data_IF_000280534085
#
_entry.id   IF_000280534085
#
_cell.length_a   1.000
_cell.length_b   1.000
_cell.length_c   1.000
_cell.angle_alpha   90.00
_cell.angle_beta   90.00
_cell.angle_gamma   90.00
#
_symmetry.space_group_name_H-M   'P 1'
#
loop_
_entity.id
_entity.type
_entity.pdbx_description
1 polymer ?
#
# COMPACT_ATOMS: atom_id res chain seq x y z
N UNK A 1 17.62 10.40 25.86
CA UNK A 1 16.62 11.37 25.46
C UNK A 1 16.46 12.52 25.81
N UNK A 2 17.05 13.61 26.59
CA UNK A 2 17.50 14.93 26.14
C UNK A 2 18.46 15.60 25.74
N UNK A 3 19.45 14.68 24.81
CA UNK A 3 20.18 14.63 23.59
C UNK A 3 19.46 14.63 22.48
N UNK A 4 18.63 13.54 22.00
CA UNK A 4 17.51 13.94 20.91
C UNK A 4 16.10 14.25 20.67
N UNK A 5 16.05 14.90 22.37
CA UNK A 5 14.82 16.44 22.27
C UNK A 5 15.70 17.84 21.69
N UNK A 6 17.11 17.67 22.12
CA UNK A 6 17.54 18.80 21.64
C UNK A 6 17.94 18.47 19.88
N UNK A 7 18.54 17.41 18.84
CA UNK A 7 18.71 17.42 17.73
C UNK A 7 17.34 17.16 17.00
N UNK A 8 15.93 17.68 17.66
CA UNK A 8 14.98 17.36 16.13
C UNK A 8 14.14 18.45 16.33
N UNK A 9 14.32 19.48 14.94
CA UNK A 9 14.14 20.78 15.11
C UNK A 9 12.27 20.74 14.64
N UNK A 10 12.28 19.62 14.48
CA UNK A 10 10.48 19.66 13.44
C UNK A 10 9.75 18.31 13.85
N UNK A 11 8.47 18.37 14.40
CA UNK A 11 7.59 17.61 15.05
C UNK A 11 6.38 17.23 13.75
N UNK A 12 5.95 16.18 13.75
CA UNK A 12 4.21 16.13 13.07
C UNK A 12 3.97 15.22 14.07
N UNK A 13 2.18 15.34 14.26
CA UNK A 13 1.58 14.52 15.03
C UNK A 13 0.47 13.82 13.99
N UNK A 14 0.48 12.41 13.46
CA UNK A 14 -0.67 12.58 12.75
C UNK A 14 -1.89 10.98 13.48
N UNK A 15 -2.72 11.00 13.24
CA UNK A 15 -3.41 9.94 14.14
C UNK A 15 -4.42 9.00 12.49
N UNK A 16 -3.78 8.00 12.91
CA UNK A 16 -4.15 6.83 11.89
C UNK A 16 -5.68 5.81 12.95
N UNK A 17 -6.51 6.07 13.10
CA UNK A 17 -7.74 5.22 13.55
C UNK A 17 -7.43 5.54 15.18
N UNK A 18 -6.83 4.25 15.63
CA UNK A 18 -6.68 3.85 16.93
C UNK A 18 -5.34 4.32 17.35
N UNK A 19 -4.33 4.99 16.41
CA UNK A 19 -3.06 4.73 16.22
C UNK A 19 -2.57 6.30 16.51
N UNK A 20 -2.01 6.95 17.63
CA UNK A 20 -1.41 8.07 17.25
C UNK A 20 0.16 8.04 16.62
N UNK A 21 0.49 8.77 15.87
CA UNK A 21 1.84 8.58 15.49
C UNK A 21 2.73 9.87 15.15
N UNK A 22 3.93 10.09 16.37
CA UNK A 22 4.40 11.19 16.72
C UNK A 22 5.70 10.82 15.52
N UNK A 23 6.26 11.93 14.34
CA UNK A 23 7.18 11.85 14.09
C UNK A 23 7.78 13.26 14.11
N UNK A 24 9.53 13.09 14.50
CA UNK A 24 10.45 14.28 14.91
C UNK A 24 11.52 13.71 14.16
N UNK A 25 11.72 15.06 13.24
CA UNK A 25 13.25 15.14 12.57
C UNK A 25 13.99 16.23 12.28
N UNK A 26 15.38 16.04 12.36
CA UNK A 26 15.86 17.26 12.21
C UNK A 26 15.84 17.96 10.53
N UNK A 27 14.96 17.01 9.34
CA UNK A 27 15.01 17.16 8.46
C UNK A 27 13.67 17.64 8.25
N UNK A 28 13.55 18.97 7.33
CA UNK A 28 12.37 19.94 6.84
C UNK A 28 11.70 19.40 5.81
N UNK A 29 12.50 18.38 5.08
CA UNK A 29 12.06 18.01 3.10
C UNK A 29 11.43 16.75 4.11
N UNK A 30 11.90 15.97 4.93
CA UNK A 30 11.53 14.53 5.34
C UNK A 30 10.32 15.21 6.03
N UNK A 31 10.37 15.76 6.95
CA UNK A 31 8.51 16.41 7.50
C UNK A 31 7.73 16.80 5.90
N UNK A 32 8.25 17.77 5.71
CA UNK A 32 7.23 18.24 3.95
C UNK A 32 6.86 17.15 3.85
N UNK A 33 7.40 15.72 3.17
CA UNK A 33 7.15 14.86 2.20
C UNK A 33 5.85 14.45 2.82
N UNK A 34 6.11 13.67 4.41
CA UNK A 34 5.19 13.46 5.48
C UNK A 34 3.89 13.85 5.71
N UNK A 35 4.08 15.66 5.88
CA UNK A 35 3.05 16.62 5.60
C UNK A 35 2.09 16.01 4.32
N UNK A 36 2.70 16.04 3.24
CA UNK A 36 2.41 16.64 1.66
C UNK A 36 1.51 14.75 1.98
N UNK A 37 2.09 14.15 1.73
CA UNK A 37 1.34 12.38 2.20
C UNK A 37 0.31 12.49 3.16
N UNK A 38 0.35 13.01 3.62
CA UNK A 38 -0.81 12.39 5.11
C UNK A 38 -1.40 13.94 5.91
N UNK A 39 -1.85 15.23 5.30
CA UNK A 39 -2.22 16.17 5.62
C UNK A 39 -3.13 16.01 6.23
N UNK A 40 -4.56 15.18 5.63
CA UNK A 40 -5.80 14.80 6.02
C UNK A 40 -5.45 14.13 7.34
N UNK A 41 -4.75 13.39 8.03
CA UNK A 41 -4.65 12.17 9.15
C UNK A 41 -4.02 13.46 10.26
N UNK A 42 -3.93 14.95 9.90
CA UNK A 42 -3.33 15.70 11.57
C UNK A 42 -4.14 15.41 12.46
N UNK A 43 -3.54 15.30 13.54
CA UNK A 43 -4.40 14.98 14.75
C UNK A 43 -4.66 16.32 14.82
N UNK A 44 -6.07 16.69 15.48
CA UNK A 44 -6.63 18.17 15.65
C UNK A 44 -5.94 17.78 17.13
N UNK A 45 -6.43 19.61 17.72
CA UNK A 45 -5.87 20.29 19.15
C UNK A 45 -7.09 19.68 19.77
N UNK A 46 -8.67 19.49 19.29
CA UNK A 46 -9.61 18.99 19.89
C UNK A 46 -9.59 17.46 19.73
N UNK A 47 -10.23 17.12 21.05
CA UNK A 47 -10.05 15.94 21.56
C UNK A 47 -11.23 15.38 20.49
N UNK A 48 -10.60 14.06 19.26
CA UNK A 48 -11.15 13.37 19.08
C UNK A 48 -11.33 12.05 19.76
N UNK A 49 -12.98 11.89 19.36
CA UNK A 49 -13.00 11.14 20.30
C UNK A 49 -13.46 9.90 19.47
N UNK A 50 -13.33 8.41 19.99
CA UNK A 50 -12.50 7.85 21.04
C UNK A 50 -10.99 8.37 21.48
N UNK A 51 -10.72 8.34 22.09
CA UNK A 51 -8.79 8.41 22.16
C UNK A 51 -8.05 7.49 21.27
N UNK A 52 -6.96 8.03 20.39
CA UNK A 52 -6.44 6.73 20.64
C UNK A 52 -5.86 5.84 21.22
N UNK A 53 -5.88 4.32 21.39
CA UNK A 53 -5.55 3.47 22.22
C UNK A 53 -4.10 3.01 21.81
N UNK A 54 -3.25 3.27 20.76
CA UNK A 54 -2.17 2.94 20.86
C UNK A 54 -1.28 4.11 19.92
N UNK A 55 0.07 4.39 21.03
CA UNK A 55 0.99 5.41 20.17
C UNK A 55 2.31 4.79 19.55
N UNK A 56 3.08 5.42 18.76
CA UNK A 56 3.91 4.78 18.08
C UNK A 56 4.89 6.42 18.09
N UNK A 57 6.36 6.35 18.16
CA UNK A 57 6.78 7.23 18.05
C UNK A 57 8.20 6.65 17.22
N UNK A 58 8.56 8.09 15.86
CA UNK A 58 9.52 7.79 14.55
C UNK A 58 10.62 9.17 15.29
N UNK A 59 12.16 8.94 15.04
CA UNK A 59 12.61 10.03 14.89
C UNK A 59 13.78 9.76 13.82
N UNK A 60 14.22 10.41 12.48
CA UNK A 60 14.62 10.76 12.03
C UNK A 60 15.56 11.77 12.29
N UNK A 61 16.71 11.01 12.17
CA UNK A 61 18.16 12.10 12.83
C UNK A 61 18.66 11.89 11.08
N UNK A 62 18.70 12.69 10.47
CA UNK A 62 19.31 13.22 8.94
C UNK A 62 20.95 13.98 8.81
N UNK A 63 21.37 14.45 10.31
CA UNK A 63 22.59 15.08 10.05
C UNK A 63 23.66 13.85 10.78
N UNK A 64 24.61 13.61 10.02
CA UNK A 64 25.69 12.66 10.58
C UNK A 64 26.40 13.30 12.14
N UNK A 65 26.27 14.46 12.72
CA UNK A 65 26.74 14.91 13.42
C UNK A 65 25.63 14.81 14.92
N UNK A 66 25.02 13.22 14.32
CA UNK A 66 24.50 12.69 15.86
C UNK A 66 25.19 11.76 16.69
N UNK A 67 24.87 11.05 17.59
CA UNK A 67 25.28 10.63 18.55
C UNK A 67 25.75 8.96 17.93
N UNK A 68 25.40 8.66 16.64
CA UNK A 68 25.68 7.44 16.07
C UNK A 68 27.11 7.64 15.13
N UNK A 69 26.94 9.25 14.24
CA UNK A 69 28.05 9.12 13.64
C UNK A 69 27.73 8.70 11.88
N UNK A 70 26.06 8.57 11.76
CA UNK A 70 25.83 8.26 11.09
C UNK A 70 24.04 8.46 10.75
N UNK A 71 23.00 8.54 9.44
CA UNK A 71 21.83 9.11 9.54
C UNK A 71 21.33 7.97 10.30
N UNK A 72 20.02 8.04 11.37
CA UNK A 72 19.68 7.09 11.96
C UNK A 72 17.71 7.48 12.18
N UNK A 73 17.06 6.18 11.81
CA UNK A 73 16.00 5.77 12.15
C UNK A 73 15.63 5.39 13.20
N UNK A 74 14.98 6.20 14.14
CA UNK A 74 14.59 5.60 15.53
C UNK A 74 13.38 5.09 15.52
N UNK A 75 12.81 3.75 15.53
CA UNK A 75 11.56 3.11 15.38
C UNK A 75 11.13 2.66 16.94
N UNK A 76 10.57 3.57 17.64
CA UNK A 76 10.09 3.99 19.13
C UNK A 76 11.64 3.52 20.09
N UNK A 77 12.49 2.58 20.45
CA UNK A 77 13.29 2.19 20.92
C UNK A 77 14.90 1.26 19.93
N UNK A 78 14.33 1.17 18.68
CA UNK A 78 15.09 0.60 18.14
C UNK A 78 15.70 1.47 17.14
N UNK A 79 17.49 1.20 17.06
CA UNK A 79 17.95 2.48 16.19
C UNK A 79 18.25 2.00 14.79
N UNK A 80 17.54 2.76 13.42
CA UNK A 80 18.14 1.80 11.94
C UNK A 80 18.95 2.66 11.27
N UNK A 81 20.23 1.83 11.56
CA UNK A 81 21.16 3.35 10.80
C UNK A 81 21.12 3.35 9.06
N UNK A 82 20.66 4.69 8.77
CA UNK A 82 20.51 4.69 7.20
C UNK A 82 21.67 5.05 6.27
N UNK A 83 22.07 3.79 5.69
CA UNK A 83 23.83 3.60 4.91
C UNK A 83 23.92 4.50 4.07
N UNK A 84 23.03 4.59 3.39
CA UNK A 84 22.81 5.48 1.65
C UNK A 84 21.65 6.85 2.42
N UNK A 85 22.53 7.94 2.14
CA UNK A 85 22.37 9.60 1.76
C UNK A 85 21.53 9.62 0.87
N UNK A 86 21.44 9.01 -0.19
CA UNK A 86 20.29 9.27 -1.27
C UNK A 86 18.72 8.59 -1.74
N UNK A 87 19.25 7.89 -0.13
CA UNK A 87 17.64 7.18 -0.01
C UNK A 87 16.74 6.96 1.24
N UNK A 88 17.37 8.10 1.76
CA UNK A 88 17.32 8.87 3.59
C UNK A 88 15.78 8.99 3.51
N UNK A 89 15.82 9.98 2.92
CA UNK A 89 13.89 10.26 3.13
C UNK A 89 13.03 8.89 2.38
N UNK A 90 13.27 8.23 1.32
CA UNK A 90 12.45 7.05 0.41
C UNK A 90 12.93 5.93 1.97
N UNK A 91 13.61 5.66 2.09
CA UNK A 91 14.07 4.80 2.84
C UNK A 91 12.86 4.70 4.65
N UNK A 92 13.64 6.07 5.18
CA UNK A 92 12.57 6.38 6.12
C UNK A 92 11.19 6.31 6.11
N UNK A 93 10.78 6.58 4.93
CA UNK A 93 9.23 6.60 5.14
C UNK A 93 9.00 5.60 4.88
N UNK A 94 9.12 4.46 3.99
CA UNK A 94 8.12 3.18 3.61
C UNK A 94 8.37 2.48 5.36
N UNK A 95 9.65 2.60 5.85
CA UNK A 95 9.76 2.27 6.83
C UNK A 95 8.59 2.80 8.40
N UNK A 96 8.51 4.10 8.02
CA UNK A 96 7.85 4.19 9.36
C UNK A 96 6.24 4.01 8.83
N UNK A 97 5.78 4.53 7.63
CA UNK A 97 4.53 3.76 6.91
C UNK A 97 4.17 2.35 7.48
N UNK A 98 5.12 1.17 6.97
CA UNK A 98 4.73 0.14 7.70
C UNK A 98 5.15 -0.21 8.89
N UNK A 99 5.69 0.53 9.81
CA UNK A 99 5.13 0.41 11.36
C UNK A 99 3.82 0.99 11.59
N UNK A 100 3.50 1.95 11.50
CA UNK A 100 2.39 2.08 11.65
C UNK A 100 1.17 1.54 10.89
N UNK A 101 1.29 0.66 9.94
CA UNK A 101 0.24 -0.37 9.13
C UNK A 101 0.25 -1.08 9.87
N UNK A 102 1.62 -1.76 10.84
CA UNK A 102 1.49 -2.63 11.39
C UNK A 102 0.76 -2.72 12.57
N UNK A 103 0.58 -1.57 13.22
CA UNK A 103 0.45 -1.22 14.46
C UNK A 103 -1.24 -0.62 14.36
N UNK A 104 -2.13 -0.55 13.43
CA UNK A 104 -2.77 -0.11 13.90
C UNK A 104 -4.19 -1.77 13.94
N UNK A 105 -5.06 -1.29 15.00
CA UNK A 105 -5.36 -2.62 15.28
C UNK A 105 -7.04 -2.63 14.88
N UNK A 106 -7.52 -1.48 15.42
CA UNK A 106 -9.02 -1.07 14.79
C UNK A 106 -9.73 -1.19 13.09
N UNK A 107 -8.36 -1.39 12.78
CA UNK A 107 -9.06 -1.53 11.17
C UNK A 107 -8.08 -2.77 10.67
N UNK A 108 -8.79 -3.54 10.01
CA UNK A 108 -8.19 -4.65 8.99
C UNK A 108 -7.77 -3.69 7.41
N UNK A 109 -6.36 -3.64 7.11
CA UNK A 109 -5.60 -2.54 6.34
C UNK A 109 -5.16 -3.81 5.17
N UNK A 110 -6.17 -3.82 4.04
CA UNK A 110 -6.12 -3.91 2.66
C UNK A 110 -5.30 -3.17 1.76
N UNK A 111 -4.67 -3.62 0.86
CA UNK A 111 -4.08 -3.50 -0.43
C UNK A 111 -4.88 -3.12 -1.73
N UNK A 112 -5.83 -2.26 -1.50
CA UNK A 112 -7.02 -2.18 -2.16
C UNK A 112 -7.21 -0.46 -2.63
N UNK A 113 -8.07 -0.09 -3.13
CA UNK A 113 -8.86 1.02 -3.92
C UNK A 113 -9.96 1.25 -3.31
N UNK A 114 -10.32 2.08 -2.62
CA UNK A 114 -11.87 1.98 -2.86
C UNK A 114 -12.36 4.08 -2.90
N UNK A 115 -13.44 3.54 -3.42
CA UNK A 115 -14.93 5.16 -3.49
C UNK A 115 -15.87 4.84 -3.40
N UNK A 116 -16.54 5.64 -3.16
CA UNK A 116 -17.67 5.84 -2.50
C UNK A 116 -18.74 6.09 -3.71
N UNK A 117 -20.20 6.04 -3.97
CA UNK A 117 -21.64 6.78 -4.30
C UNK A 117 -22.26 6.69 -3.33
N UNK A 118 -23.42 7.53 -3.26
CA UNK A 118 -24.40 7.37 -2.41
C UNK A 118 -24.41 6.64 -0.90
N UNK A 119 -23.22 6.67 -0.31
CA UNK A 119 -23.03 6.54 0.87
C UNK A 119 -22.88 4.81 0.79
N UNK A 120 -22.88 4.42 -0.26
CA UNK A 120 -22.01 3.07 -0.72
C UNK A 120 -20.59 2.45 -1.11
N UNK A 121 -19.95 1.70 -0.51
CA UNK A 121 -18.74 1.81 -0.63
C UNK A 121 -18.28 0.51 -1.95
N UNK A 122 -17.23 0.95 -2.58
CA UNK A 122 -16.83 0.09 -3.68
C UNK A 122 -15.59 -0.10 -3.52
N UNK A 123 -14.97 -1.55 -3.06
CA UNK A 123 -13.55 -1.96 -3.10
C UNK A 123 -12.82 -2.63 -4.40
N UNK A 124 -12.16 -2.25 -4.78
CA UNK A 124 -11.38 -2.34 -5.89
C UNK A 124 -10.15 -3.04 -5.53
N UNK A 125 -9.95 -4.27 -5.64
CA UNK A 125 -8.82 -5.60 -5.28
C UNK A 125 -7.87 -5.82 -6.43
N UNK A 126 -6.58 -5.23 -6.23
CA UNK A 126 -5.93 -5.61 -7.86
C UNK A 126 -4.27 -6.53 -7.55
N UNK A 127 -4.12 -7.20 -8.75
CA UNK A 127 -2.58 -6.89 -8.58
C UNK A 127 -2.25 -5.59 -9.07
N UNK A 128 -0.56 -5.50 -8.52
CA UNK A 128 0.24 -4.22 -9.33
C UNK A 128 -0.08 -4.20 -10.98
N UNK A 129 0.05 -2.75 -11.18
CA UNK A 129 -0.47 -2.30 -12.45
C UNK A 129 -1.34 -2.92 -13.61
N UNK A 130 -2.46 -3.21 -12.98
CA UNK A 130 -3.52 -3.80 -13.11
C UNK A 130 -4.43 -2.49 -13.41
N UNK A 131 -4.27 -1.27 -13.21
CA UNK A 131 -5.33 0.29 -13.20
C UNK A 131 -5.64 0.21 -12.14
N UNK A 132 -5.88 -0.22 -10.91
CA UNK A 132 -6.33 0.34 -10.05
C UNK A 132 -6.22 1.89 -9.42
N UNK A 133 -5.08 1.95 -9.58
CA UNK A 133 -5.17 3.92 -9.26
C UNK A 133 -5.45 4.50 -10.32
N UNK A 134 -5.18 4.08 -11.22
CA UNK A 134 -5.85 4.96 -13.07
C UNK A 134 -7.70 4.70 -12.72
N UNK A 135 -7.75 3.71 -12.63
CA UNK A 135 -9.65 3.51 -12.08
C UNK A 135 -10.23 4.01 -10.91
N UNK A 136 -9.36 4.91 -10.04
CA UNK A 136 -9.82 5.08 -8.83
C UNK A 136 -9.85 6.52 -9.30
N UNK A 137 -8.98 7.08 -10.12
CA UNK A 137 -8.99 8.50 -10.67
C UNK A 137 -9.76 8.84 -11.23
N UNK A 138 -9.79 8.21 -12.56
CA UNK A 138 -11.41 8.17 -13.43
C UNK A 138 -12.83 8.37 -12.79
N UNK A 139 -13.14 7.30 -11.78
CA UNK A 139 -14.16 6.89 -10.90
C UNK A 139 -14.57 8.54 -10.07
N UNK A 140 -13.64 9.25 -9.15
CA UNK A 140 -13.34 10.45 -8.51
C UNK A 140 -13.73 11.49 -9.59
N UNK A 141 -12.89 11.94 -11.24
CA UNK A 141 -13.27 12.38 -11.92
C UNK A 141 -14.79 12.33 -12.16
N UNK A 142 -15.51 11.13 -12.59
CA UNK A 142 -16.89 10.77 -12.63
C UNK A 142 -17.82 11.52 -11.72
N UNK A 143 -17.07 11.02 -10.40
CA UNK A 143 -17.94 12.40 -9.37
C UNK A 143 -17.79 11.35 -7.85
N UNK A 144 -17.82 9.98 -8.32
CA UNK A 144 -17.66 9.46 -7.01
C UNK A 144 -16.65 9.75 -6.09
N UNK A 145 -16.77 9.59 -4.49
CA UNK A 145 -15.94 9.53 -3.84
C UNK A 145 -15.44 8.79 -3.65
N UNK A 146 -13.61 9.26 -3.28
CA UNK A 146 -12.74 9.28 -2.86
C UNK A 146 -12.32 8.35 -1.64
N UNK A 147 -12.00 7.28 -1.14
CA UNK A 147 -11.68 7.13 0.28
C UNK A 147 -10.41 6.72 0.55
N UNK A 148 -9.71 5.93 -0.46
CA UNK A 148 -8.74 5.35 -0.39
C UNK A 148 -7.60 4.91 -1.55
N UNK A 149 -6.26 4.90 -1.95
CA UNK A 149 -5.62 4.53 -2.53
C UNK A 149 -4.55 3.22 -1.84
N UNK A 150 -4.24 2.23 -2.34
CA UNK A 150 -3.28 1.75 -1.68
C UNK A 150 -3.59 0.93 -0.57
N UNK A 151 -4.53 1.36 0.40
CA UNK A 151 -5.12 1.01 1.65
C UNK A 151 -6.71 1.30 2.17
N UNK A 152 -6.96 0.31 1.93
CA UNK A 152 -8.79 0.04 2.19
C UNK A 152 -8.60 -0.33 3.74
N UNK A 153 -9.46 0.75 4.87
CA UNK A 153 -9.34 0.70 5.60
C UNK A 153 -10.64 -0.15 6.67
N UNK A 154 -10.76 -1.45 7.18
CA UNK A 154 -12.25 -1.87 6.93
C UNK A 154 -12.28 -1.68 8.79
N UNK A 155 -13.20 -0.96 9.42
CA UNK A 155 -13.71 -1.18 10.48
C UNK A 155 -14.25 -2.48 10.82
N UNK A 156 -13.75 -2.88 12.38
CA UNK A 156 -13.78 -4.04 12.43
C UNK A 156 -15.04 -4.43 13.63
N UNK A 157 -14.98 -2.96 14.14
CA UNK A 157 -16.44 -2.80 15.10
C UNK A 157 -17.51 -2.16 14.15
N UNK A 158 -17.52 -1.54 13.26
CA UNK A 158 -19.08 -0.72 12.56
C UNK A 158 -19.00 -1.62 10.98
N UNK A 159 -17.90 -2.17 10.69
CA UNK A 159 -18.22 -2.85 9.72
C UNK A 159 -18.23 -2.12 8.58
N UNK A 160 -17.37 -0.49 8.73
CA UNK A 160 -17.55 -0.16 7.33
C UNK A 160 -16.30 0.44 6.80
N UNK A 161 -16.40 0.56 5.17
CA UNK A 161 -15.02 1.16 5.00
C UNK A 161 -14.82 2.55 5.07
N UNK A 162 -13.53 3.26 5.47
CA UNK A 162 -13.30 4.30 6.22
C UNK A 162 -12.25 4.76 5.75
N UNK A 163 -12.32 6.28 5.12
CA UNK A 163 -10.95 6.96 4.52
C UNK A 163 -9.97 6.69 4.96
N UNK A 164 -8.76 6.42 3.93
CA UNK A 164 -7.34 6.61 4.02
C UNK A 164 -7.00 7.33 3.45
N UNK A 165 -7.20 8.90 2.99
CA UNK A 165 -6.86 9.43 2.40
C UNK A 165 -5.27 9.92 2.16
N UNK A 166 -4.64 9.18 1.67
CA UNK A 166 -3.28 9.33 1.41
C UNK A 166 -2.83 10.14 0.40
N UNK A 167 -2.30 10.91 -0.01
CA UNK A 167 -2.17 11.52 -1.68
C UNK A 167 -1.37 10.74 -2.23
N UNK A 168 -2.13 10.46 -3.38
CA UNK A 168 -1.64 9.32 -4.21
C UNK A 168 -0.77 9.87 -5.25
N UNK A 169 -0.05 8.31 -5.43
CA UNK A 169 1.52 8.29 -5.84
C UNK A 169 1.36 7.18 -7.64
N UNK A 170 1.53 8.51 -8.18
CA UNK A 170 1.23 8.04 -9.58
C UNK A 170 1.81 7.91 -10.83
N UNK A 171 1.90 7.26 -11.78
CA UNK A 171 2.69 6.50 -12.24
C UNK A 171 2.81 7.76 -13.60
N UNK A 172 3.83 8.18 -14.41
CA UNK A 172 3.95 9.11 -15.54
C UNK A 172 2.93 8.89 -16.85
N UNK A 173 2.33 9.44 -17.22
CA UNK A 173 1.29 9.32 -18.09
C UNK A 173 -0.20 8.65 -17.62
N UNK A 174 -0.04 8.24 -16.59
CA UNK A 174 -1.76 8.12 -15.76
C UNK A 174 -2.67 8.91 -15.68
N UNK A 175 -2.13 11.01 -15.63
CA UNK A 175 -2.95 11.73 -15.54
C UNK A 175 -3.54 12.19 -16.76
N UNK A 176 -2.52 11.70 -18.13
CA UNK A 176 -2.78 12.10 -19.76
C UNK A 176 -3.89 10.71 -19.86
N UNK A 177 -4.15 9.56 -19.32
CA UNK A 177 -5.12 8.73 -19.73
C UNK A 177 -6.47 9.06 -18.87
N UNK A 178 -6.12 10.13 -17.72
CA UNK A 178 -7.81 10.20 -17.63
C UNK A 178 -7.95 12.10 -17.51
N UNK A 179 -7.21 12.19 -18.85
CA UNK A 179 -7.46 13.63 -19.84
C UNK A 179 -7.43 14.81 -18.76
N UNK A 180 -6.31 14.74 -17.88
CA UNK A 180 -5.59 15.91 -16.97
C UNK A 180 -3.96 15.80 -17.09
N UNK A 181 -3.19 15.70 -18.09
CA UNK A 181 -2.12 15.95 -18.68
C UNK A 181 -1.90 17.37 -18.18
N UNK A 182 -2.61 18.53 -18.22
CA UNK A 182 -2.01 20.03 -17.66
C UNK A 182 -1.33 19.55 -15.89
N UNK A 183 -1.90 18.58 -15.15
CA UNK A 183 -1.37 18.25 -14.04
C UNK A 183 0.09 17.80 -13.52
N UNK A 184 0.23 17.08 -14.65
CA UNK A 184 1.82 16.47 -14.83
C UNK A 184 2.72 17.68 -14.51
N UNK A 185 2.88 18.27 -15.54
CA UNK A 185 3.40 19.73 -15.26
C UNK A 185 3.84 20.46 -14.02
N UNK A 186 2.99 20.44 -13.67
CA UNK A 186 2.64 21.21 -11.82
C UNK A 186 3.06 20.67 -10.76
N UNK A 187 3.34 18.99 -10.78
CA UNK A 187 2.92 17.81 -9.60
C UNK A 187 4.75 17.54 -8.99
N UNK A 188 4.82 17.72 -8.42
CA UNK A 188 5.65 17.16 -7.75
C UNK A 188 6.55 15.79 -8.14
N UNK A 189 7.55 15.63 -8.21
CA UNK A 189 7.86 13.93 -8.54
C UNK A 189 8.79 13.34 -7.36
N UNK A 190 8.39 12.10 -6.72
CA UNK A 190 9.22 11.46 -5.83
C UNK A 190 9.01 10.02 -5.84
N UNK A 191 10.63 10.06 -6.07
CA UNK A 191 10.74 8.51 -6.01
C UNK A 191 9.72 7.76 -7.70
N UNK A 192 9.94 8.33 -8.50
CA UNK A 192 9.54 8.40 -10.31
C UNK A 192 8.40 8.15 -10.54
N UNK A 193 7.23 8.68 -9.28
CA UNK A 193 5.90 9.19 -9.17
C UNK A 193 5.22 10.22 -8.96
N UNK A 194 4.26 11.21 -9.61
CA UNK A 194 3.71 12.28 -9.26
C UNK A 194 2.72 12.27 -7.87
N UNK A 195 3.35 13.21 -7.24
CA UNK A 195 2.60 13.25 -6.15
C UNK A 195 0.63 13.93 -5.94
N UNK A 196 0.22 13.45 -6.05
CA UNK A 196 -1.56 13.78 -6.26
C UNK A 196 -2.14 13.81 -4.88
N UNK A 197 -2.24 15.55 -4.60
CA UNK A 197 -3.79 14.99 -3.74
C UNK A 197 -5.28 14.86 -4.40
N UNK A 198 -6.53 14.45 -3.85
CA UNK A 198 -7.28 13.66 -5.01
C UNK A 198 -8.11 15.22 -4.56
N UNK A 199 -7.91 16.43 -4.26
CA UNK A 199 -8.97 17.25 -4.06
C UNK A 199 -7.82 17.91 -5.56
N UNK A 200 -6.74 17.95 -5.83
CA UNK A 200 -6.13 18.12 -7.49
C UNK A 200 -6.46 17.46 -8.26
N UNK A 201 -7.45 16.56 -8.37
CA UNK A 201 -8.14 15.56 -9.38
C UNK A 201 -9.52 15.97 -9.57
N UNK A 202 -10.20 16.80 -8.56
CA UNK A 202 -11.31 16.82 -8.42
C UNK A 202 -11.73 17.34 -6.95
N UNK A 203 -12.17 18.71 -6.97
CA UNK A 203 -12.36 19.51 -5.41
C UNK A 203 -13.68 18.82 -4.65
N UNK A 204 -13.25 18.82 -3.33
CA UNK A 204 -14.67 18.28 -2.42
C UNK A 204 -14.79 16.85 -3.02
N UNK A 205 -14.03 15.97 -3.05
CA UNK A 205 -14.22 14.32 -3.61
C UNK A 205 -13.89 13.38 -2.52
N UNK A 206 -13.14 14.45 -1.19
CA UNK A 206 -13.25 12.90 -0.22
C UNK A 206 -14.47 12.68 0.43
N UNK A 207 -14.24 11.52 0.31
CA UNK A 207 -15.60 10.66 0.89
C UNK A 207 -15.49 10.62 2.64
N UNK A 208 -16.93 10.09 3.31
CA UNK A 208 -16.66 9.70 4.81
C UNK A 208 -16.63 7.86 4.62
N UNK A 209 -16.94 7.69 5.81
CA UNK A 209 -16.94 6.03 6.36
C UNK A 209 -18.50 5.67 5.87
N UNK A 210 -18.24 4.28 4.87
CA UNK A 210 -19.34 3.76 4.32
C UNK A 210 -19.43 2.39 4.49
N UNK A 211 -20.92 1.49 4.60
CA UNK A 211 -20.78 0.32 3.96
C UNK A 211 -19.89 -0.33 3.07
N UNK A 212 -19.91 -1.25 2.96
CA UNK A 212 -19.17 -1.92 1.62
C UNK A 212 -20.04 -2.55 1.02
N UNK A 213 -20.86 -1.94 -0.03
CA UNK A 213 -21.71 -2.75 -1.00
C UNK A 213 -21.19 -3.41 -2.05
N UNK A 214 -19.89 -3.39 -2.57
CA UNK A 214 -19.17 -4.01 -4.07
C UNK A 214 -17.79 -3.89 -3.23
N UNK A 215 -17.04 -5.35 -4.15
CA UNK A 215 -16.00 -5.97 -3.70
C UNK A 215 -15.84 -6.39 -5.26
N UNK A 216 -14.79 -5.53 -5.36
CA UNK A 216 -14.47 -5.78 -7.36
C UNK A 216 -12.78 -6.57 -7.37
N UNK A 217 -12.68 -7.34 -8.06
CA UNK A 217 -11.52 -7.88 -8.14
C UNK A 217 -11.08 -7.35 -10.04
N UNK A 218 -10.19 -6.84 -9.86
CA UNK A 218 -9.37 -6.88 -11.22
C UNK A 218 -8.35 -7.83 -11.68
N UNK A 219 -9.05 -8.47 -13.27
CA UNK A 219 -8.39 -9.58 -13.38
C UNK A 219 -7.66 -9.80 -14.93
N UNK A 220 -6.51 -9.85 -15.22
CA UNK A 220 -6.61 -9.71 -16.64
C UNK A 220 -6.84 -10.78 -17.14
N UNK A 221 -7.77 -10.66 -18.35
CA UNK A 221 -8.85 -12.02 -19.11
C UNK A 221 -7.60 -12.87 -19.50
N UNK A 222 -6.44 -12.66 -19.91
CA UNK A 222 -5.66 -14.11 -20.15
C UNK A 222 -5.16 -15.16 -18.81
N UNK A 223 -4.98 -14.11 -17.77
CA UNK A 223 -4.46 -15.14 -16.55
C UNK A 223 -6.21 -16.16 -16.46
N UNK A 224 -7.31 -15.61 -16.95
CA UNK A 224 -8.27 -16.81 -16.48
C UNK A 224 -8.31 -17.68 -17.83
N UNK A 225 -7.65 -17.37 -19.20
CA UNK A 225 -7.15 -18.76 -19.83
C UNK A 225 -5.90 -19.43 -19.39
N UNK A 226 -5.08 -19.31 -18.75
CA UNK A 226 -3.99 -19.47 -17.67
C UNK A 226 -3.97 -20.62 -16.53
N UNK A 227 -5.41 -19.96 -16.30
CA UNK A 227 -5.96 -21.24 -15.02
C UNK A 227 -6.00 -22.14 -15.22
N UNK A 228 -5.96 -23.08 -16.60
CA UNK A 228 -6.70 -24.04 -17.56
C UNK A 228 -4.96 -24.49 -18.13
N UNK A 229 -3.98 -23.93 -17.97
CA UNK A 229 -2.44 -24.49 -17.97
C UNK A 229 -2.13 -24.42 -17.21
N UNK A 230 -1.22 -25.74 -16.94
CA UNK A 230 -0.40 -26.17 -15.22
C UNK A 230 0.76 -26.13 -15.32
N UNK A 231 1.40 -25.09 -16.27
CA UNK A 231 2.93 -24.64 -16.20
C UNK A 231 3.43 -23.06 -16.28
N UNK A 232 3.31 -22.33 -15.78
CA UNK A 232 3.34 -20.97 -15.28
C UNK A 232 4.03 -21.14 -14.19
N UNK A 233 5.15 -20.04 -14.51
CA UNK A 233 6.03 -19.42 -12.96
C UNK A 233 5.46 -18.06 -12.99
N UNK A 234 5.93 -17.60 -11.62
CA UNK A 234 5.61 -16.02 -11.44
C UNK A 234 6.78 -15.28 -10.93
N UNK A 235 6.87 -13.95 -11.83
CA UNK A 235 7.70 -12.73 -10.61
C UNK A 235 7.65 -12.09 -9.81
N UNK A 236 8.33 -12.14 -8.96
CA UNK A 236 8.12 -11.15 -8.29
C UNK A 236 9.66 -9.93 -7.88
N UNK A 237 9.71 -8.87 -8.04
CA UNK A 237 10.28 -7.64 -7.87
C UNK A 237 10.04 -7.31 -6.40
N UNK A 238 11.81 -6.90 -6.11
CA UNK A 238 12.22 -6.75 -4.61
C UNK A 238 13.27 -5.38 -4.87
N UNK A 239 12.29 -4.25 -4.14
CA UNK A 239 13.64 -3.13 -4.40
C UNK A 239 14.21 -3.40 -2.84
N UNK A 240 15.13 -3.17 -2.57
CA UNK A 240 16.12 -3.39 -1.40
C UNK A 240 16.48 -1.96 -1.43
N UNK A 241 16.93 -1.84 -0.02
CA UNK A 241 18.16 -0.41 -0.24
C UNK A 241 19.85 -0.45 -0.34
N UNK A 242 20.47 -1.75 0.07
CA UNK A 242 21.19 -1.84 -0.54
C UNK A 242 21.23 -3.68 -1.07
N UNK A 243 22.45 -4.18 -1.47
CA UNK A 243 22.43 -5.88 -1.61
C UNK A 243 24.53 -6.07 -1.74
N UNK A 244 23.64 -7.02 -0.18
CA UNK A 244 25.42 -7.99 -0.39
C UNK A 244 25.75 -8.72 -1.37
N UNK A 245 26.89 -9.45 -1.57
CA UNK A 245 27.35 -10.32 -2.55
C UNK A 245 26.83 -11.28 -2.03
N UNK A 246 26.69 -12.16 -0.94
CA UNK A 246 26.23 -13.36 -0.79
C UNK A 246 24.56 -13.32 -0.87
N UNK A 247 23.89 -12.39 -1.06
CA UNK A 247 22.18 -12.20 -1.13
C UNK A 247 21.82 -13.10 -2.12
N UNK A 248 22.33 -12.89 -3.56
CA UNK A 248 21.57 -13.62 -4.67
C UNK A 248 21.86 -15.37 -5.04
N UNK A 249 23.02 -15.77 -4.12
CA UNK A 249 23.24 -16.92 -3.61
C UNK A 249 21.79 -17.58 -2.87
N UNK A 250 21.92 -16.84 -1.60
CA UNK A 250 20.87 -16.98 -0.73
C UNK A 250 19.49 -16.88 -1.19
N UNK A 251 19.31 -16.11 -1.97
CA UNK A 251 17.69 -16.42 -2.47
C UNK A 251 17.56 -17.44 -3.38
N UNK A 252 18.32 -17.89 -4.00
CA UNK A 252 18.15 -19.18 -5.16
C UNK A 252 17.79 -21.03 -4.35
N UNK A 253 18.80 -20.53 -3.21
CA UNK A 253 18.05 -21.90 -2.24
C UNK A 253 17.33 -21.43 -1.60
N UNK A 254 16.19 -20.55 -1.48
CA UNK A 254 14.72 -20.66 -0.81
C UNK A 254 14.37 -21.64 -1.91
N UNK A 255 13.08 -22.32 -1.17
CA UNK A 255 12.30 -23.70 -1.66
C UNK A 255 11.26 -22.68 -2.56
N UNK A 256 11.40 -23.56 -4.33
CA UNK A 256 10.21 -22.55 -5.13
C UNK A 256 11.07 -21.66 -5.48
N UNK A 257 12.26 -21.13 -5.35
CA UNK A 257 12.78 -19.73 -6.06
C UNK A 257 13.35 -20.66 -7.16
N UNK A 258 13.00 -20.33 -8.86
CA UNK A 258 13.41 -20.80 -9.51
C UNK A 258 14.67 -20.08 -10.42
N UNK A 259 14.84 -18.65 -10.37
CA UNK A 259 15.90 -17.80 -11.13
C UNK A 259 15.97 -16.70 -9.82
N UNK A 260 16.89 -15.89 -9.71
CA UNK A 260 17.04 -14.80 -9.09
C UNK A 260 18.01 -13.92 -9.93
N UNK A 261 17.68 -12.51 -10.18
CA UNK A 261 18.71 -11.43 -10.75
C UNK A 261 18.49 -10.43 -10.17
N UNK A 262 19.67 -9.10 -9.98
CA UNK A 262 19.65 -8.33 -9.64
C UNK A 262 19.85 -6.90 -10.56
N UNK A 263 19.31 -5.91 -10.44
CA UNK A 263 19.66 -5.09 -11.24
C UNK A 263 20.08 -3.78 -10.42
N UNK A 264 21.65 -3.45 -10.35
CA UNK A 264 22.09 -2.42 -9.11
C UNK A 264 22.31 -1.04 -10.14
N UNK A 265 22.30 -1.22 -11.44
CA UNK A 265 22.32 0.42 -12.12
C UNK A 265 21.03 1.25 -11.83
N UNK A 266 19.90 0.66 -10.93
CA UNK A 266 18.96 1.54 -10.65
C UNK A 266 19.30 2.83 -9.09
N UNK A 267 18.61 3.71 -8.68
CA UNK A 267 18.42 4.27 -7.33
C UNK A 267 18.36 3.48 -6.56
N UNK A 268 17.64 1.99 -6.60
CA UNK A 268 17.54 1.03 -5.45
C UNK A 268 18.01 -0.52 -6.43
N UNK A 269 18.57 -1.08 -5.54
CA UNK A 269 19.09 -2.51 -6.37
C UNK A 269 17.70 -3.04 -6.58
N UNK A 270 17.04 -3.65 -7.40
CA UNK A 270 15.93 -4.26 -8.02
C UNK A 270 16.23 -5.85 -8.00
N UNK A 271 15.98 -7.09 -7.10
CA UNK A 271 15.78 -7.98 -7.33
C UNK A 271 14.66 -8.62 -8.02
N UNK A 272 14.91 -9.60 -9.03
CA UNK A 272 13.83 -10.03 -9.94
C UNK A 272 13.64 -11.46 -9.47
N UNK A 273 12.89 -12.28 -9.52
CA UNK A 273 12.92 -13.90 -8.39
C UNK A 273 11.70 -14.27 -9.53
N UNK A 274 11.87 -15.36 -10.06
CA UNK A 274 11.19 -16.54 -11.04
C UNK A 274 10.39 -17.42 -10.04
N UNK A 275 9.32 -17.78 -9.49
CA UNK A 275 8.99 -18.67 -8.55
C UNK A 275 7.98 -19.39 -8.93
N UNK A 276 7.80 -20.70 -8.74
CA UNK A 276 7.01 -21.74 -8.77
C UNK A 276 5.92 -21.10 -8.36
N UNK A 277 4.78 -21.76 -9.11
CA UNK A 277 3.22 -21.71 -8.91
C UNK A 277 2.81 -22.28 -7.32
N UNK A 278 2.14 -21.59 -6.57
CA UNK A 278 1.82 -22.47 -5.23
C UNK A 278 3.13 -22.15 -3.84
N UNK A 279 4.13 -21.83 -4.60
CA UNK A 279 5.45 -21.54 -3.77
C UNK A 279 5.36 -20.04 -2.64
N UNK A 280 5.42 -19.66 -1.30
CA UNK A 280 5.23 -18.37 -0.81
C UNK A 280 6.78 -18.31 -0.31
N UNK A 281 7.74 -18.08 -0.95
CA UNK A 281 9.15 -17.80 -0.47
C UNK A 281 9.52 -16.24 0.41
N UNK A 282 8.18 -15.38 0.12
CA UNK A 282 8.22 -14.22 0.54
C UNK A 282 8.75 -14.05 2.51
N UNK A 283 8.13 -14.99 3.43
CA UNK A 283 8.39 -14.90 4.86
C UNK A 283 9.83 -15.52 4.59
N UNK A 284 10.49 -16.33 3.62
CA UNK A 284 11.88 -16.39 3.87
C UNK A 284 12.86 -15.30 3.60
N UNK A 285 12.43 -14.99 2.74
CA UNK A 285 13.05 -13.55 1.74
C UNK A 285 13.27 -12.61 3.09
N UNK A 286 11.99 -12.45 3.41
CA UNK A 286 11.81 -11.25 4.85
C UNK A 286 13.00 -11.65 6.15
N UNK A 287 13.06 -13.13 6.20
CA UNK A 287 13.62 -12.84 6.88
C UNK A 287 15.20 -13.79 6.66
N UNK A 288 15.63 -13.71 5.38
CA UNK A 288 16.68 -13.54 4.86
C UNK A 288 17.06 -11.83 4.97
N UNK A 289 16.45 -10.91 4.43
CA UNK A 289 16.48 -9.80 4.66
C UNK A 289 16.92 -8.81 5.97
N UNK A 290 16.62 -9.60 6.94
CA UNK A 290 16.05 -9.17 8.12
C UNK A 290 17.74 -9.93 8.74
N UNK A 291 18.14 -10.99 8.71
CA UNK A 291 19.40 -11.62 8.86
C UNK A 291 20.59 -10.95 8.40
N UNK A 292 20.51 -10.08 6.77
CA UNK A 292 21.68 -9.80 6.41
C UNK A 292 21.52 -8.08 6.63
N UNK A 293 20.83 -7.55 7.53
CA UNK A 293 20.37 -6.13 7.82
C UNK A 293 20.09 -5.06 6.62
N UNK A 294 18.97 -6.43 5.41
CA UNK A 294 18.75 -5.28 4.54
C UNK A 294 17.37 -4.98 4.82
N UNK A 295 16.90 -4.22 3.99
CA UNK A 295 15.31 -3.61 4.01
C UNK A 295 14.83 -3.75 2.66
N UNK A 296 13.65 -4.86 2.30
CA UNK A 296 12.80 -4.34 1.53
C UNK A 296 11.70 -3.33 1.52
N UNK A 297 11.98 -2.59 0.54
CA UNK A 297 11.33 -1.16 0.40
C UNK A 297 9.88 -1.01 -0.96
N UNK A 298 10.13 -2.25 -1.39
CA UNK A 298 8.69 -2.59 -1.78
C UNK A 298 8.71 -4.00 -3.00
N UNK A 299 7.68 -4.37 -3.11
CA UNK A 299 7.36 -5.78 -3.12
C UNK A 299 6.50 -5.51 -4.09
N UNK A 300 7.13 -5.82 -5.52
CA UNK A 300 5.96 -6.17 -6.54
C UNK A 300 5.77 -7.36 -7.11
N UNK A 301 4.51 -7.85 -7.20
CA UNK A 301 4.14 -9.01 -7.53
C UNK A 301 3.98 -8.61 -9.17
N UNK A 302 4.73 -9.54 -10.24
CA UNK A 302 4.12 -9.39 -11.89
C UNK A 302 4.10 -10.55 -12.09
N UNK A 303 2.71 -10.33 -13.05
CA UNK A 303 2.52 -11.56 -13.72
C UNK A 303 3.03 -11.57 -14.80
N UNK A 304 3.32 -12.90 -15.55
CA UNK A 304 4.56 -12.47 -16.74
C UNK A 304 3.80 -11.99 -17.90
N UNK A 305 2.83 -11.49 -17.64
CA UNK A 305 1.53 -10.68 -18.55
C UNK A 305 1.63 -9.19 -18.17
N UNK A 306 1.26 -8.41 -19.01
CA UNK A 306 0.89 -7.20 -18.35
C UNK A 306 -0.09 -6.81 -19.31
N UNK A 307 -1.43 -6.91 -18.45
CA UNK A 307 -2.92 -6.68 -19.06
C UNK A 307 -2.93 -5.67 -20.43
N UNK A 308 -3.53 -6.08 -21.35
CA UNK A 308 -3.32 -5.43 -22.26
C UNK A 308 -4.88 -5.00 -22.20
N UNK A 309 -5.11 -3.12 -21.94
CA UNK A 309 -5.73 -2.24 -21.55
C UNK A 309 -6.49 -1.58 -23.28
N UNK A 310 -6.20 -2.21 -23.90
CA UNK A 310 -6.97 -1.99 -25.76
C UNK A 310 -8.31 -2.80 -25.95
N UNK A 311 -8.64 -3.71 -25.04
CA UNK A 311 -9.17 -4.77 -25.56
C UNK A 311 -10.77 -4.45 -24.59
N UNK A 312 -11.86 -4.67 -24.94
CA UNK A 312 -13.31 -4.48 -24.25
C UNK A 312 -13.12 -5.00 -22.90
N UNK A 313 -13.33 -4.28 -21.73
CA UNK A 313 -13.91 -4.47 -20.16
C UNK A 313 -14.85 -5.12 -20.21
N UNK A 314 -15.06 -6.44 -18.99
CA UNK A 314 -16.14 -7.03 -18.38
C UNK A 314 -16.40 -7.30 -17.49
N UNK A 315 -17.51 -7.14 -17.21
CA UNK A 315 -18.12 -7.64 -15.76
C UNK A 315 -18.83 -9.12 -15.44
N UNK A 316 -18.26 -9.83 -14.34
CA UNK A 316 -18.73 -11.01 -13.83
C UNK A 316 -18.94 -10.94 -11.94
N UNK A 317 -19.75 -11.80 -12.05
CA UNK A 317 -20.01 -12.21 -10.58
C UNK A 317 -18.84 -13.15 -10.12
N UNK A 318 -18.09 -13.00 -9.21
CA UNK A 318 -17.20 -14.40 -8.64
C UNK A 318 -18.16 -14.77 -7.00
N UNK A 319 -17.73 -16.18 -6.52
CA UNK A 319 -18.09 -16.27 -5.42
C UNK A 319 -17.50 -15.36 -4.01
N UNK A 320 -18.30 -15.35 -2.88
CA UNK A 320 -17.64 -14.53 -1.68
C UNK A 320 -16.42 -15.22 -1.10
N UNK A 321 -16.43 -16.54 -1.20
CA UNK A 321 -15.21 -17.06 -1.13
C UNK A 321 -13.85 -16.63 -2.31
N UNK A 322 -13.95 -16.81 -3.40
CA UNK A 322 -12.83 -16.43 -4.06
C UNK A 322 -12.92 -14.66 -3.73
N UNK A 323 -13.43 -14.05 -3.26
CA UNK A 323 -13.40 -13.01 -3.62
C UNK A 323 -12.40 -12.70 -1.76
N UNK A 324 -12.73 -13.04 -0.80
CA UNK A 324 -12.49 -12.89 0.26
C UNK A 324 -10.95 -13.93 0.30
N UNK A 325 -10.57 -14.90 -0.77
CA UNK A 325 -9.34 -15.42 -0.26
C UNK A 325 -8.11 -14.12 -1.73
N UNK A 326 -8.40 -13.34 -2.17
CA UNK A 326 -7.86 -12.07 -2.79
C UNK A 326 -7.73 -10.85 -2.14
N UNK A 327 -8.70 -11.02 -0.86
CA UNK A 327 -8.55 -9.65 -0.14
C UNK A 327 -7.60 -10.08 0.95
N UNK A 328 -8.10 -11.37 1.59
CA UNK A 328 -6.52 -11.94 2.43
C UNK A 328 -5.63 -11.77 2.06
N UNK A 329 -5.10 -12.10 0.80
CA UNK A 329 -3.47 -12.50 0.31
C UNK A 329 -2.98 -10.79 0.13
N UNK A 330 -3.92 -9.51 -0.01
CA UNK A 330 -3.51 -8.64 0.73
C UNK A 330 -3.96 -7.48 1.97
N UNK A 331 -4.01 -8.35 2.95
CA UNK A 331 -4.28 -7.79 4.41
C UNK A 331 -2.29 -7.55 4.47
N UNK A 332 -2.53 -6.52 4.94
CA UNK A 332 -1.29 -5.50 4.91
C UNK A 332 -0.45 -5.23 7.02
N UNK A 333 0.23 -5.28 6.82
CA UNK A 333 1.88 -5.60 8.28
C UNK A 333 1.84 -6.87 8.20
N UNK A 334 1.73 -7.74 7.66
CA UNK A 334 2.20 -9.39 7.44
C UNK A 334 2.44 -10.13 8.97
N UNK A 335 3.68 -10.40 9.47
CA UNK A 335 4.02 -11.13 10.45
C UNK A 335 4.03 -9.70 11.26
N UNK A 336 4.53 -8.50 10.97
CA UNK A 336 4.72 -7.84 12.17
C UNK A 336 3.19 -7.01 12.33
N UNK A 337 2.17 -7.33 11.87
CA UNK A 337 0.80 -7.05 12.22
C UNK A 337 0.29 -7.59 13.58
N UNK A 338 0.54 -6.39 14.28
CA UNK A 338 0.04 -6.32 16.09
C UNK A 338 -1.32 -7.06 16.21
N UNK A 339 -2.32 -6.53 15.47
CA UNK A 339 -3.45 -7.08 15.05
C UNK A 339 -3.26 -8.95 15.33
N UNK A 340 -2.61 -9.02 14.15
CA UNK A 340 -2.78 -10.38 13.85
C UNK A 340 -1.84 -10.89 14.58
N UNK A 341 -1.07 -10.77 15.40
CA UNK A 341 -0.06 -11.24 16.34
C UNK A 341 -1.08 -11.54 18.07
N UNK A 342 -1.32 -10.38 18.48
CA UNK A 342 -1.86 -10.06 19.52
C UNK A 342 -3.16 -10.46 19.74
N UNK A 343 -4.16 -9.61 18.88
CA UNK A 343 -5.10 -9.58 18.89
C UNK A 343 -5.67 -11.04 18.41
N UNK A 344 -5.40 -11.09 17.31
CA UNK A 344 -5.84 -12.77 16.88
C UNK A 344 -5.00 -13.56 17.05
N UNK A 345 -4.12 -13.59 18.07
CA UNK A 345 -3.18 -14.76 18.21
C UNK A 345 -2.10 -15.63 17.41
N UNK A 346 -1.43 -14.70 15.99
CA UNK A 346 -1.31 -15.23 15.00
C UNK A 346 -2.28 -15.95 14.37
N UNK A 347 -3.54 -16.48 14.02
CA UNK A 347 -3.88 -17.62 13.61
C UNK A 347 -5.06 -16.83 12.54
N UNK A 348 -4.44 -17.26 11.67
CA UNK A 348 -4.85 -17.00 10.03
C UNK A 348 -6.64 -17.21 9.55
N UNK A 349 -7.05 -18.07 10.60
CA UNK A 349 -8.34 -19.15 10.47
C UNK A 349 -9.07 -17.60 11.30
N UNK A 350 -8.75 -17.26 12.52
CA UNK A 350 -9.40 -16.27 13.17
C UNK A 350 -9.78 -14.85 11.79
N UNK A 351 -8.07 -14.25 11.57
CA UNK A 351 -8.26 -13.56 10.40
C UNK A 351 -9.37 -13.36 9.27
N UNK A 352 -9.44 -14.51 8.70
CA UNK A 352 -10.47 -15.18 7.82
C UNK A 352 -11.85 -15.03 8.56
N UNK A 353 -12.39 -15.26 9.25
CA UNK A 353 -13.17 -15.04 10.31
C UNK A 353 -14.12 -14.14 10.13
N UNK A 354 -13.01 -13.20 11.01
CA UNK A 354 -13.64 -11.54 11.49
C UNK A 354 -13.39 -10.89 9.86
N UNK A 355 -12.96 -10.88 9.07
CA UNK A 355 -12.61 -10.54 7.48
C UNK A 355 -14.06 -10.64 6.89
N UNK A 356 -14.02 -12.18 6.83
CA UNK A 356 -15.87 -12.50 6.07
C UNK A 356 -16.78 -11.85 6.69
N UNK A 357 -16.58 -11.71 8.21
CA UNK A 357 -18.11 -11.02 8.93
C UNK A 357 -18.30 -9.57 8.29
N UNK A 358 -16.89 -8.60 8.38
CA UNK A 358 -17.64 -7.71 8.03
C UNK A 358 -17.54 -7.32 5.93
N UNK A 359 -17.28 -8.35 5.37
CA UNK A 359 -17.69 -8.50 3.97
C UNK A 359 -18.77 -9.09 3.72
N UNK A 360 -19.54 -9.20 5.00
CA UNK A 360 -20.65 -10.42 4.69
C UNK A 360 -21.72 -10.06 4.11
N UNK A 361 -22.15 -8.57 3.96
CA UNK A 361 -23.18 -7.72 2.55
C UNK A 361 -22.49 -7.63 1.76
N UNK A 362 -21.38 -7.60 1.26
CA UNK A 362 -20.52 -6.93 -0.11
C UNK A 362 -21.15 -7.71 -1.21
N UNK A 363 -21.66 -7.43 -2.58
CA UNK A 363 -21.65 -8.54 -3.57
C UNK A 363 -19.95 -8.23 -4.10
N UNK A 364 -19.53 -9.47 -4.67
CA UNK A 364 -18.17 -9.52 -5.12
C UNK A 364 -18.61 -9.87 -6.51
N UNK A 365 -17.81 -9.34 -7.81
CA UNK A 365 -17.50 -8.77 -8.81
C UNK A 365 -16.11 -9.33 -9.63
N UNK A 366 -16.02 -9.77 -10.53
CA UNK A 366 -15.03 -9.86 -11.21
C UNK A 366 -14.16 -8.29 -12.38
N UNK A 367 -13.83 -7.76 -12.20
CA UNK A 367 -13.28 -7.02 -13.91
C UNK A 367 -12.62 -7.95 -14.19
N UNK A 368 -12.84 -7.67 -15.09
CA UNK A 368 -11.77 -8.31 -16.55
C UNK A 368 -11.17 -6.80 -17.30
N UNK A 369 -9.82 -6.73 -16.90
CA UNK A 369 -9.51 -5.58 -17.25
C UNK A 369 -9.37 -5.21 -18.30
N UNK A 370 -9.50 -3.71 -19.42
CA UNK A 370 -9.82 -3.46 -20.54
C UNK A 370 -9.98 -2.08 -20.56
N UNK A 371 -10.36 -1.02 -21.39
CA UNK A 371 -10.59 -0.09 -22.12
C UNK A 371 -10.75 1.08 -20.82
N UNK A 372 -10.11 1.69 -20.15
CA UNK A 372 -10.50 2.68 -18.90
C UNK A 372 -11.88 3.23 -18.66
N UNK A 373 -12.80 3.79 -20.45
CA UNK A 373 -13.73 4.56 -20.33
C UNK A 373 -14.84 3.50 -19.89
N UNK A 374 -14.65 2.36 -20.53
CA UNK A 374 -15.48 1.14 -20.29
C UNK A 374 -15.79 0.50 -18.94
N UNK A 375 -14.34 0.49 -17.85
CA UNK A 375 -14.10 -0.36 -16.97
C UNK A 375 -15.33 0.85 -16.05
N UNK A 376 -14.98 2.49 -15.98
CA UNK A 376 -15.54 3.07 -15.55
C UNK A 376 -17.07 2.99 -15.99
N UNK A 377 -17.38 3.16 -16.46
CA UNK A 377 -19.23 2.77 -17.28
C UNK A 377 -19.64 1.81 -16.45
N UNK A 378 -19.17 0.71 -16.14
CA UNK A 378 -19.47 -0.90 -15.78
C UNK A 378 -19.50 -0.46 -13.72
N UNK A 379 -18.34 0.14 -13.57
CA UNK A 379 -17.95 0.55 -12.14
C UNK A 379 -19.23 1.62 -11.68
N UNK A 380 -19.39 2.85 -12.54
CA UNK A 380 -20.40 3.60 -11.78
C UNK A 380 -21.95 3.01 -12.05
N UNK A 381 -22.10 2.14 -13.17
CA UNK A 381 -23.61 1.23 -13.50
C UNK A 381 -23.23 0.28 -12.58
N UNK A 382 -22.86 -0.60 -11.70
CA UNK A 382 -23.09 -1.06 -10.59
C UNK A 382 -23.21 -0.23 -9.25
N UNK A 383 -22.90 1.05 -9.38
CA UNK A 383 -23.11 2.04 -7.74
C UNK A 383 -24.09 2.79 -7.99
N UNK A 384 -25.03 2.50 -9.35
CA UNK A 384 -26.53 3.45 -9.31
C UNK A 384 -27.40 2.52 -9.34
N UNK A 385 -26.69 1.00 -9.13
CA UNK A 385 -28.20 -0.34 -8.59
C UNK A 385 -28.24 -0.53 -7.62
#
# INVERSE_FOLDING_TARGET
MELLQQATTHQLKLRFFDLEAEIRTDSQVFLDLFFRMYHHFQASSASVSPPPTAQAKFTLLSDPHNPWGVPVLLLDEEVVPLRDPQLLEGYAYERVLSSIVARVRSHFLIHASVASHDEKGIVLVADSSYGKTTLILELVRRGLKFLSDELAALGRADHLVHPFPRCLRVRPGTLALIGLPALTTATEEWLGKLLIDVDEIRPHSLGGAVPISHIIILQDPAEDRETRIDSAERSLEIHVDHLNEDFLPMLREIEGVRGASADTERTYPLLTLRISRGAYPLPRIEALCQAQQMVILDIIKRGEHQPDFDVPARLGSISRSQAMMEILRRFQGGHQSVLLQEELGGSATKLFLELADVLSEAECHQLFVGNLREMGDLVCDLAEA
#
